data_IF_348277818523
#
_entry.id   IF_348277818523
#
_cell.length_a   1.000
_cell.length_b   1.000
_cell.length_c   1.000
_cell.angle_alpha   90.00
_cell.angle_beta   90.00
_cell.angle_gamma   90.00
#
_symmetry.space_group_name_H-M   'P 1'
#
loop_
_entity.id
_entity.type
_entity.pdbx_description
1 polymer ?
#
# COMPACT_ATOMS: atom_id res chain seq x y z
N UNK A 1 -18.10 20.12 -4.28
CA UNK A 1 -17.09 20.06 -4.71
C UNK A 1 -16.93 18.77 -5.09
N UNK A 2 -16.63 18.36 -6.12
CA UNK A 2 -15.78 16.92 -6.54
C UNK A 2 -14.99 16.48 -5.89
N UNK A 3 -14.98 15.45 -5.20
CA UNK A 3 -14.05 14.71 -4.10
C UNK A 3 -12.35 14.33 -5.69
N UNK A 4 -11.31 14.84 -5.62
CA UNK A 4 -10.55 14.05 -5.80
C UNK A 4 -10.10 12.87 -6.10
N UNK A 5 -9.80 12.53 -7.24
CA UNK A 5 -9.79 10.88 -7.85
C UNK A 5 -8.30 10.56 -6.78
N UNK A 6 -8.33 9.76 -5.96
CA UNK A 6 -7.48 8.96 -5.49
C UNK A 6 -5.91 8.25 -6.50
N UNK A 7 -4.83 8.61 -5.84
CA UNK A 7 -3.96 7.90 -6.72
C UNK A 7 -2.86 7.23 -5.76
N UNK A 8 -3.05 5.62 -6.72
CA UNK A 8 -2.17 4.63 -5.69
C UNK A 8 -1.12 3.89 -6.33
N UNK A 9 0.01 4.22 -5.82
CA UNK A 9 1.24 3.16 -6.19
C UNK A 9 0.86 2.04 -5.44
N UNK A 10 0.98 1.18 -6.55
CA UNK A 10 1.33 -0.27 -6.59
C UNK A 10 3.09 -1.22 -6.39
N UNK A 11 3.10 -1.41 -5.63
CA UNK A 11 4.86 -2.08 -5.77
C UNK A 11 4.79 -3.49 -5.08
N UNK A 12 6.05 -4.10 -5.12
CA UNK A 12 6.44 -5.02 -4.59
C UNK A 12 7.51 -5.35 -4.28
N UNK A 13 8.38 -5.48 -3.01
CA UNK A 13 9.66 -5.81 -2.25
C UNK A 13 10.62 -6.46 -3.84
N UNK A 14 11.73 -6.06 -3.81
CA UNK A 14 12.54 -6.23 -5.01
C UNK A 14 12.47 -7.44 -4.99
N UNK A 15 13.09 -8.60 -4.11
CA UNK A 15 13.23 -9.52 -4.25
C UNK A 15 11.60 -10.17 -4.40
N UNK A 16 10.76 -9.88 -4.76
CA UNK A 16 9.06 -10.87 -4.77
C UNK A 16 9.38 -11.07 -6.40
N UNK A 17 8.89 -12.18 -6.31
CA UNK A 17 8.71 -12.94 -7.24
C UNK A 17 7.05 -13.31 -8.02
N UNK A 18 6.03 -13.15 -7.09
CA UNK A 18 4.65 -13.77 -7.06
C UNK A 18 3.62 -12.30 -7.21
N UNK A 19 3.33 -12.08 -8.61
CA UNK A 19 2.98 -10.34 -9.57
C UNK A 19 1.86 -10.47 -8.95
N UNK A 20 0.93 -12.22 -9.46
CA UNK A 20 -0.14 -11.97 -9.31
C UNK A 20 -1.74 -11.47 -8.48
N UNK A 21 -1.22 -11.66 -7.35
CA UNK A 21 -2.24 -10.55 -6.31
C UNK A 21 -2.08 -8.67 -6.27
N UNK A 22 -0.70 -8.58 -6.78
CA UNK A 22 -0.36 -7.02 -7.27
C UNK A 22 -1.20 -6.40 -8.42
N UNK A 23 -1.46 -7.83 -9.74
CA UNK A 23 -2.34 -7.43 -10.62
C UNK A 23 -3.25 -7.09 -10.19
N UNK A 24 -3.98 -7.90 -9.90
CA UNK A 24 -5.06 -8.25 -8.76
C UNK A 24 -6.06 -7.30 -8.31
N UNK A 25 -4.95 -6.78 -7.37
CA UNK A 25 -5.53 -5.86 -6.35
C UNK A 25 -5.41 -4.15 -7.31
N UNK A 26 -4.32 -4.53 -8.27
CA UNK A 26 -4.31 -3.15 -9.06
C UNK A 26 -5.46 -2.31 -10.03
N UNK A 27 -6.06 -4.27 -10.52
CA UNK A 27 -7.27 -4.02 -11.39
C UNK A 27 -8.19 -3.62 -10.58
N UNK A 28 -8.74 -3.90 -9.42
CA UNK A 28 -9.47 -3.71 -8.30
C UNK A 28 -9.75 -2.22 -8.05
N UNK A 29 -8.68 -1.69 -7.83
CA UNK A 29 -8.47 -0.36 -7.55
C UNK A 29 -9.15 0.46 -8.49
N UNK A 30 -8.56 -0.07 -9.90
CA UNK A 30 -8.94 0.22 -11.06
C UNK A 30 -10.44 0.51 -11.21
N UNK A 31 -10.86 -0.28 -11.27
CA UNK A 31 -12.48 -0.64 -11.35
C UNK A 31 -13.32 0.17 -10.47
N UNK A 32 -12.73 0.83 -8.89
CA UNK A 32 -13.21 1.49 -8.19
C UNK A 32 -13.23 2.68 -8.61
N UNK A 33 -12.31 3.11 -9.88
CA UNK A 33 -12.49 4.53 -10.02
C UNK A 33 -10.85 5.23 -9.80
N UNK A 34 -10.32 4.77 -9.06
CA UNK A 34 -8.90 4.91 -8.65
C UNK A 34 -7.76 4.73 -10.15
N UNK A 35 -6.27 6.60 -9.15
CA UNK A 35 -5.82 6.28 -10.66
C UNK A 35 -4.64 5.18 -9.81
N UNK A 36 -4.00 3.78 -10.49
CA UNK A 36 -3.28 3.38 -10.19
C UNK A 36 -1.83 3.12 -10.99
N UNK A 37 -0.60 3.42 -10.03
CA UNK A 37 0.70 3.19 -11.14
C UNK A 37 1.23 2.17 -10.31
N UNK A 38 1.49 1.41 -11.30
CA UNK A 38 2.17 -0.01 -11.22
C UNK A 38 3.55 -0.13 -11.41
N UNK A 39 4.65 0.03 -10.12
CA UNK A 39 5.87 -0.05 -10.49
C UNK A 39 6.56 -1.21 -10.58
N UNK A 40 5.63 -2.17 -9.61
CA UNK A 40 6.47 -3.15 -9.95
C UNK A 40 7.62 -3.59 -8.80
N UNK A 41 8.58 -4.46 -8.97
CA UNK A 41 9.28 -4.38 -7.95
C UNK A 41 10.50 -3.41 -7.39
N UNK A 42 10.49 -3.09 -6.18
CA UNK A 42 11.13 -1.77 -5.72
C UNK A 42 12.17 -2.09 -4.92
N UNK A 43 12.99 -1.14 -4.35
CA UNK A 43 13.44 -0.91 -2.98
C UNK A 43 12.31 0.08 -1.99
N UNK A 44 12.73 -0.01 -0.83
CA UNK A 44 11.87 1.15 -0.16
C UNK A 44 11.66 2.11 -0.60
N UNK A 45 13.01 2.45 -0.68
CA UNK A 45 13.14 3.87 -1.21
C UNK A 45 13.03 4.39 -2.15
N UNK A 46 13.22 3.54 -3.26
CA UNK A 46 12.89 3.71 -4.43
C UNK A 46 11.10 3.78 -4.75
N UNK A 47 10.66 3.25 -3.80
CA UNK A 47 9.09 3.20 -3.90
C UNK A 47 8.92 4.26 -3.33
N UNK A 48 9.24 4.67 -2.36
CA UNK A 48 8.64 6.14 -1.42
C UNK A 48 9.39 7.84 -2.23
N UNK A 49 10.77 7.39 -2.81
CA UNK A 49 10.94 8.27 -3.83
C UNK A 49 9.88 8.55 -5.30
N UNK A 50 9.62 7.68 -6.01
CA UNK A 50 8.48 7.51 -6.59
C UNK A 50 6.82 7.95 -6.59
N UNK A 51 6.80 7.11 -5.28
CA UNK A 51 5.51 8.02 -4.82
C UNK A 51 5.33 9.32 -4.58
N UNK A 52 6.68 10.10 -3.94
CA UNK A 52 6.92 11.18 -4.14
C UNK A 52 6.19 12.34 -5.02
N UNK A 53 7.40 11.87 -5.88
CA UNK A 53 7.33 12.50 -7.49
C UNK A 53 6.14 12.64 -8.02
N UNK A 54 5.22 11.61 -7.76
CA UNK A 54 4.18 11.07 -8.54
C UNK A 54 3.03 11.64 -7.89
N UNK A 55 3.36 12.24 -6.37
CA UNK A 55 2.37 12.86 -5.69
C UNK A 55 1.47 11.70 -5.15
N UNK A 56 1.59 10.78 -4.67
CA UNK A 56 0.32 9.65 -4.56
C UNK A 56 0.00 9.74 -3.67
N UNK A 57 -1.60 9.48 -2.87
CA UNK A 57 -2.26 9.42 -1.93
C UNK A 57 -2.10 7.86 -1.20
N UNK A 58 -1.71 7.21 -1.72
CA UNK A 58 -1.57 5.61 -1.07
C UNK A 58 -0.23 5.08 -2.10
N UNK A 59 0.50 4.30 -0.80
CA UNK A 59 1.02 3.24 -1.12
C UNK A 59 0.88 2.14 -0.82
N UNK A 60 0.26 1.14 -1.70
CA UNK A 60 -0.10 -0.34 -1.86
C UNK A 60 0.97 -1.02 -2.21
N UNK A 61 1.22 -2.63 -1.27
CA UNK A 61 2.51 -3.21 -1.35
C UNK A 61 1.95 -4.52 -0.97
N UNK A 62 2.23 -5.69 -2.46
CA UNK A 62 1.90 -6.76 -2.54
C UNK A 62 3.37 -7.74 -1.63
N UNK A 63 3.14 -8.18 -0.92
CA UNK A 63 4.61 -9.30 -0.34
C UNK A 63 3.85 -10.90 -0.62
N UNK A 64 5.13 -12.22 -0.58
CA UNK A 64 4.81 -13.28 -0.28
C UNK A 64 5.95 -13.96 -0.13
N UNK A 65 7.10 -13.12 0.11
CA UNK A 65 8.38 -13.39 0.27
C UNK A 65 9.10 -13.61 1.97
N UNK A 66 7.78 -13.24 2.91
CA UNK A 66 8.11 -13.46 4.68
C UNK A 66 9.43 -12.46 5.15
N UNK A 67 9.45 -11.07 3.81
CA UNK A 67 10.20 -10.01 4.45
C UNK A 67 9.15 -8.87 4.88
N UNK A 68 8.34 -8.58 5.14
CA UNK A 68 7.18 -7.87 5.40
C UNK A 68 7.41 -7.00 6.58
N UNK A 69 7.95 -7.75 7.75
CA UNK A 69 8.23 -6.64 8.83
C UNK A 69 9.32 -5.80 8.67
N UNK A 70 10.42 -6.31 8.33
CA UNK A 70 11.73 -5.67 8.12
C UNK A 70 11.58 -4.49 6.93
N UNK A 71 11.33 -5.10 6.05
CA UNK A 71 10.96 -3.73 4.40
C UNK A 71 9.64 -3.73 4.87
N UNK A 72 8.76 -3.28 5.69
CA UNK A 72 7.73 -2.77 6.04
C UNK A 72 7.95 -1.66 6.59
N UNK A 73 9.21 -1.72 7.56
CA UNK A 73 9.85 -1.15 8.67
C UNK A 73 10.52 -0.41 7.71
N UNK A 74 11.46 -0.58 6.92
CA UNK A 74 12.17 0.46 5.49
C UNK A 74 11.11 1.01 5.05
N UNK A 75 9.85 0.55 4.60
CA UNK A 75 8.71 1.89 3.91
C UNK A 75 8.84 2.33 4.71
N UNK A 76 8.39 2.18 5.93
CA UNK A 76 7.73 3.54 6.15
C UNK A 76 8.57 4.71 7.07
N UNK A 77 10.34 4.49 7.31
CA UNK A 77 10.95 5.07 7.60
C UNK A 77 11.14 6.01 6.81
N UNK A 78 11.41 5.39 5.82
CA UNK A 78 11.82 6.32 3.78
C UNK A 78 10.47 6.98 4.10
N UNK A 79 9.36 6.62 4.25
CA UNK A 79 8.51 7.88 4.14
C UNK A 79 8.73 8.68 5.22
N UNK A 80 8.88 8.61 6.60
CA UNK A 80 8.88 9.28 7.38
C UNK A 80 10.45 10.98 6.79
N UNK A 81 11.61 10.20 6.69
CA UNK A 81 12.73 10.60 6.32
C UNK A 81 12.30 11.86 4.94
N UNK A 82 11.67 11.77 4.16
CA UNK A 82 11.00 11.63 2.94
C UNK A 82 9.98 13.24 2.77
N UNK A 83 9.67 13.08 4.44
CA UNK A 83 8.17 14.00 4.86
C UNK A 83 7.07 13.74 3.89
N UNK A 84 6.57 12.48 3.44
CA UNK A 84 5.49 11.94 3.04
C UNK A 84 4.65 11.11 3.86
N UNK A 85 4.96 10.68 4.59
CA UNK A 85 4.10 9.55 5.68
C UNK A 85 3.20 9.86 6.73
N UNK A 86 2.95 11.59 7.03
CA UNK A 86 1.48 12.25 7.45
C UNK A 86 0.31 12.14 6.42
N UNK A 87 0.84 12.38 5.15
CA UNK A 87 -0.06 12.85 3.97
C UNK A 87 -0.23 11.42 3.41
N UNK A 88 0.28 10.51 3.20
CA UNK A 88 -0.07 9.29 2.47
C UNK A 88 -0.68 8.10 3.72
N UNK A 89 -1.50 7.06 2.55
CA UNK A 89 -2.00 5.68 3.25
C UNK A 89 -1.09 4.49 2.98
N UNK A 90 -0.84 3.52 3.41
CA UNK A 90 -0.18 2.90 3.81
C UNK A 90 -0.65 1.65 3.79
N UNK A 91 -0.77 0.46 2.71
CA UNK A 91 -1.82 -0.86 2.71
C UNK A 91 -0.83 -1.71 2.05
N UNK A 92 -1.02 -3.00 2.93
CA UNK A 92 -0.15 -4.67 2.93
C UNK A 92 -0.99 -5.20 2.55
N UNK A 93 -0.51 -6.02 1.88
CA UNK A 93 -1.44 -7.52 1.80
C UNK A 93 -0.62 -8.73 0.96
N UNK A 94 -0.87 -9.61 1.03
CA UNK A 94 -0.29 -10.65 0.67
C UNK A 94 -0.11 -12.17 1.19
N UNK A 95 0.98 -12.79 1.05
CA UNK A 95 1.05 -14.35 2.19
C UNK A 95 1.41 -13.60 3.25
N UNK A 96 1.52 -13.72 4.34
CA UNK A 96 2.41 -13.28 5.66
C UNK A 96 1.49 -13.63 6.72
N UNK A 97 1.94 -14.32 7.84
CA UNK A 97 1.52 -15.05 9.03
C UNK A 97 0.24 -13.79 9.91
N UNK A 98 -0.70 -14.09 9.92
CA UNK A 98 -2.20 -13.05 10.46
C UNK A 98 -1.15 -12.06 11.87
N UNK A 99 -0.73 -12.82 12.62
CA UNK A 99 -0.25 -12.53 13.32
C UNK A 99 0.68 -11.45 13.57
N UNK A 100 0.92 -11.21 12.35
CA UNK A 100 2.20 -10.07 11.97
C UNK A 100 1.50 -8.55 12.04
N UNK A 101 -0.39 -9.19 11.71
CA UNK A 101 -1.08 -7.20 11.63
C UNK A 101 -0.67 -6.59 12.71
N UNK A 102 -0.95 -6.63 14.02
CA UNK A 102 -0.52 -6.09 14.69
C UNK A 102 0.63 -4.88 14.61
N UNK A 103 1.57 -5.74 14.31
CA UNK A 103 2.94 -5.13 14.38
C UNK A 103 3.07 -4.26 13.11
N UNK A 104 2.40 -4.66 12.08
CA UNK A 104 2.40 -3.84 10.86
C UNK A 104 1.81 -3.02 10.89
N UNK A 105 0.75 -2.53 11.64
CA UNK A 105 -0.35 -1.41 12.17
C UNK A 105 0.70 -0.64 12.82
N UNK A 106 1.07 -1.74 13.63
CA UNK A 106 2.23 -0.72 14.68
C UNK A 106 3.43 0.52 14.33
N UNK A 107 4.06 -0.54 13.02
CA UNK A 107 4.42 0.22 12.34
C UNK A 107 4.20 1.65 11.33
N UNK A 108 3.00 1.64 11.03
CA UNK A 108 2.43 2.57 10.40
C UNK A 108 1.67 2.26 9.44
N UNK A 109 1.24 0.93 8.93
CA UNK A 109 0.35 0.60 7.93
C UNK A 109 -1.33 0.67 8.07
N UNK A 110 -1.94 1.54 7.69
CA UNK A 110 -3.46 2.18 7.84
C UNK A 110 -4.12 0.81 7.33
N UNK A 111 -3.65 -0.04 6.45
CA UNK A 111 -4.54 -1.30 6.16
C UNK A 111 -3.91 -2.43 6.02
N UNK A 112 -3.96 -3.68 6.18
CA UNK A 112 -3.34 -4.62 6.18
C UNK A 112 -3.81 -5.87 5.97
N UNK A 113 -4.15 -6.53 5.32
CA UNK A 113 -4.99 -7.66 4.42
C UNK A 113 -3.82 -8.93 4.36
N UNK A 114 -4.43 -9.92 5.73
CA UNK A 114 -3.26 -11.30 5.43
C UNK A 114 -4.38 -12.28 4.44
N UNK A 115 -3.35 -12.96 4.23
CA UNK A 115 -4.25 -14.34 3.39
C UNK A 115 -5.55 -14.82 4.29
N UNK A 116 -6.87 -15.27 3.41
CA UNK A 116 -8.08 -15.61 4.11
C UNK A 116 -8.96 -14.90 5.06
N UNK A 117 -8.41 -13.45 4.83
CA UNK A 117 -9.06 -12.09 5.32
C UNK A 117 -10.46 -11.78 4.76
N UNK A 118 -10.74 -12.47 3.51
CA UNK A 118 -12.29 -12.71 2.60
C UNK A 118 -12.32 -11.18 2.29
N UNK A 119 -11.02 -10.02 1.93
CA UNK A 119 -11.18 -9.20 1.26
C UNK A 119 -11.37 -9.37 -0.08
N UNK A 120 -13.04 -8.21 -0.45
CA UNK A 120 -13.62 -7.92 -1.44
C UNK A 120 -12.79 -6.59 -2.18
N UNK A 121 -13.00 -6.40 -3.34
CA UNK A 121 -13.10 -5.01 -3.90
C UNK A 121 -13.73 -3.94 -2.84
N UNK A 122 -14.63 -3.89 -2.81
CA UNK A 122 -15.63 -3.12 -1.56
C UNK A 122 -14.83 -2.75 -0.61
N UNK A 123 -14.25 -3.52 0.17
CA UNK A 123 -13.99 -3.44 1.85
C UNK A 123 -12.38 -3.18 1.33
N UNK A 124 -11.67 -3.21 0.44
CA UNK A 124 -10.13 -2.44 0.46
C UNK A 124 -10.24 -1.30 -0.08
N UNK A 125 -11.11 -0.97 -1.37
CA UNK A 125 -11.76 0.48 -1.95
C UNK A 125 -11.97 1.14 -0.54
N UNK A 126 -12.83 0.59 0.16
CA UNK A 126 -13.56 1.05 0.89
C UNK A 126 -12.55 1.63 2.19
N UNK A 127 -11.53 0.69 2.52
CA UNK A 127 -10.78 1.35 3.84
C UNK A 127 -9.76 2.30 3.25
N UNK A 128 -9.37 2.36 1.48
CA UNK A 128 -8.70 3.08 1.57
C UNK A 128 -9.02 4.55 1.48
N UNK A 129 -10.75 4.47 0.66
CA UNK A 129 -11.16 5.74 1.01
C UNK A 129 -11.32 6.34 1.99
N UNK A 130 -11.53 6.41 3.04
CA UNK A 130 -11.71 6.08 4.57
C UNK A 130 -10.41 6.66 5.16
N UNK A 131 -9.57 6.25 4.82
CA UNK A 131 -8.07 6.36 5.16
C UNK A 131 -7.88 7.93 4.42
N UNK A 132 -7.95 7.55 3.31
CA UNK A 132 -7.52 8.87 2.45
C UNK A 132 -8.44 10.09 2.88
N UNK A 133 -9.64 10.33 3.20
CA UNK A 133 -10.28 11.19 3.82
C UNK A 133 -9.84 11.39 4.93
N UNK A 134 -9.67 10.49 6.02
CA UNK A 134 -9.07 10.73 7.04
C UNK A 134 -7.45 11.91 7.40
N UNK A 135 -6.74 11.54 6.22
CA UNK A 135 -5.42 11.94 6.24
C UNK A 135 -5.22 13.56 5.15
N UNK A 136 -6.47 13.78 4.70
CA UNK A 136 -6.71 14.91 3.99
C UNK A 136 -7.59 15.94 4.69
N UNK A 137 -7.77 15.55 5.95
CA UNK A 137 -8.62 16.50 6.89
C UNK A 137 -7.64 17.03 7.93
#
# INVERSE_FOLDING_TARGET
>A
MADKTIKVLMAQFSLESHTRGLFTVAGMLRDAGMEVILLGNALPDVIVDTASDEDVDVIGISTYCGGEMVLGQDLIDAAKKKGIFDNTVFVIGGIFPPEDEPGLKKIGFDGVFPPGAGSSREEIAGLIREAVAAKRN
#
